data_IF_823737665052
#
_entry.id   IF_823737665052
#
_cell.length_a   1.000
_cell.length_b   1.000
_cell.length_c   1.000
_cell.angle_alpha   90.00
_cell.angle_beta   90.00
_cell.angle_gamma   90.00
#
_symmetry.space_group_name_H-M   'P 1'
#
loop_
_entity.id
_entity.type
_entity.pdbx_description
1 polymer ?
#
# COMPACT_ATOMS: atom_id res chain seq x y z
N UNK A 1 10.65 0.08 -29.43
CA UNK A 1 9.38 -0.03 -28.03
C UNK A 1 10.28 0.70 -26.70
N UNK A 2 9.43 2.33 -27.15
CA UNK A 2 10.10 3.17 -25.68
C UNK A 2 9.44 2.27 -24.49
N UNK A 3 10.19 1.95 -23.15
CA UNK A 3 10.07 1.65 -22.23
C UNK A 3 9.79 2.67 -20.79
N UNK A 4 8.41 3.14 -20.42
CA UNK A 4 8.00 3.62 -19.99
C UNK A 4 8.87 3.99 -18.67
N UNK A 5 9.68 5.12 -18.40
CA UNK A 5 10.95 5.17 -17.09
C UNK A 5 10.01 5.65 -15.98
N UNK A 6 8.83 5.31 -15.52
CA UNK A 6 7.97 5.84 -14.79
C UNK A 6 7.36 4.34 -14.35
N UNK A 7 7.52 3.36 -15.48
CA UNK A 7 7.06 1.97 -14.93
C UNK A 7 8.16 1.89 -14.00
N UNK A 8 7.41 1.43 -12.34
CA UNK A 8 8.02 0.28 -11.12
C UNK A 8 8.71 -0.47 -11.88
N UNK A 9 9.93 -1.00 -11.45
CA UNK A 9 10.75 -2.12 -11.95
C UNK A 9 10.03 -3.40 -11.62
N UNK A 10 9.47 -4.27 -12.17
CA UNK A 10 9.41 -5.36 -12.22
C UNK A 10 9.94 -6.57 -11.13
N UNK A 11 9.84 -5.96 -9.72
CA UNK A 11 10.47 -6.83 -8.42
C UNK A 11 9.71 -7.78 -8.35
N UNK A 12 10.39 -8.62 -8.38
CA UNK A 12 10.25 -10.29 -8.13
C UNK A 12 9.51 -10.49 -7.22
N UNK A 13 8.64 -9.99 -6.60
CA UNK A 13 7.76 -10.37 -5.71
C UNK A 13 6.45 -9.42 -6.02
N UNK A 14 5.88 -9.11 -7.19
CA UNK A 14 4.85 -7.48 -6.80
C UNK A 14 3.59 -8.44 -8.38
N UNK A 15 2.68 -8.37 -8.15
CA UNK A 15 1.39 -9.05 -8.98
C UNK A 15 0.90 -7.47 -9.72
N UNK A 16 1.30 -7.55 -11.21
CA UNK A 16 0.89 -6.74 -11.40
C UNK A 16 -0.58 -6.36 -11.88
N UNK A 17 -1.64 -5.40 -11.41
CA UNK A 17 -2.68 -4.86 -11.44
C UNK A 17 -3.63 -3.89 -11.92
N UNK A 18 -4.18 -4.44 -13.47
CA UNK A 18 -4.57 -3.59 -14.82
C UNK A 18 -6.16 -3.66 -14.85
N UNK A 19 -6.71 -2.99 -15.35
CA UNK A 19 -7.69 -2.97 -16.32
C UNK A 19 -7.55 -3.36 -17.13
N UNK A 20 -8.50 -3.91 -18.47
CA UNK A 20 -8.62 -4.26 -19.18
C UNK A 20 -10.03 -5.02 -19.83
N UNK A 21 -9.93 -5.41 -21.34
CA UNK A 21 -11.22 -5.87 -21.99
C UNK A 21 -11.26 -7.64 -22.11
N UNK A 22 -12.12 -8.46 -21.91
CA UNK A 22 -12.05 -9.84 -22.23
C UNK A 22 -12.37 -9.60 -23.75
N UNK A 23 -12.20 -11.12 -24.15
CA UNK A 23 -12.71 -11.25 -25.60
C UNK A 23 -14.06 -10.84 -26.04
N UNK A 24 -14.86 -10.53 -25.17
CA UNK A 24 -16.31 -10.33 -25.71
C UNK A 24 -16.56 -8.64 -25.15
N UNK A 25 -15.24 -8.03 -24.66
CA UNK A 25 -15.23 -6.62 -24.65
C UNK A 25 -16.48 -6.19 -22.98
N UNK A 26 -15.95 -7.16 -22.37
CA UNK A 26 -16.43 -6.74 -20.75
C UNK A 26 -15.51 -6.04 -20.08
N UNK A 27 -15.08 -5.53 -19.34
CA UNK A 27 -14.29 -4.35 -19.10
C UNK A 27 -14.01 -5.22 -17.38
N UNK A 28 -13.06 -5.72 -17.13
CA UNK A 28 -12.25 -6.46 -16.02
C UNK A 28 -11.20 -5.76 -15.28
N UNK A 29 -10.84 -5.62 -13.87
CA UNK A 29 -10.16 -5.50 -13.31
C UNK A 29 -9.36 -7.25 -13.22
N UNK A 30 -7.50 -6.77 -13.25
CA UNK A 30 -7.15 -7.99 -13.45
C UNK A 30 -6.26 -7.84 -12.61
N UNK A 31 -5.63 -9.13 -11.64
CA UNK A 31 -4.29 -9.24 -11.17
C UNK A 31 -3.65 -10.33 -11.55
N UNK A 32 -2.79 -10.35 -11.90
CA UNK A 32 -1.39 -11.61 -12.36
C UNK A 32 -0.93 -11.99 -11.51
N UNK A 33 -1.41 -13.66 -11.94
CA UNK A 33 -0.60 -14.34 -10.52
C UNK A 33 0.54 -15.33 -10.69
N UNK A 34 1.19 -15.33 -12.38
CA UNK A 34 2.23 -16.10 -12.50
C UNK A 34 3.59 -14.96 -12.29
N UNK A 35 4.88 -15.43 -11.92
CA UNK A 35 5.65 -14.99 -12.17
C UNK A 35 5.89 -14.10 -13.61
N UNK A 36 7.00 -13.28 -13.60
CA UNK A 36 7.43 -12.13 -14.30
C UNK A 36 6.28 -11.71 -15.34
N UNK A 37 5.70 -10.72 -15.99
CA UNK A 37 5.01 -10.76 -17.07
C UNK A 37 5.69 -10.82 -18.27
N UNK A 38 5.99 -11.80 -18.81
CA UNK A 38 6.49 -11.90 -19.96
C UNK A 38 5.77 -13.13 -20.89
N UNK A 39 5.43 -12.25 -21.43
CA UNK A 39 4.13 -13.52 -22.43
C UNK A 39 3.16 -13.80 -22.05
N UNK A 40 2.66 -15.13 -22.25
CA UNK A 40 1.47 -15.39 -21.93
C UNK A 40 0.84 -15.78 -20.59
N UNK A 41 0.38 -14.92 -19.17
CA UNK A 41 0.18 -15.16 -18.11
C UNK A 41 -1.40 -15.23 -17.53
N UNK A 42 -1.17 -15.77 -16.39
CA UNK A 42 -2.42 -16.44 -15.65
C UNK A 42 -2.99 -15.12 -14.72
N UNK A 43 -3.99 -14.96 -14.63
CA UNK A 43 -4.74 -13.71 -13.96
C UNK A 43 -6.11 -14.46 -13.41
N UNK A 44 -5.82 -13.50 -12.03
CA UNK A 44 -7.72 -13.52 -11.53
C UNK A 44 -8.04 -12.36 -12.09
N UNK A 45 -9.39 -12.39 -12.89
CA UNK A 45 -10.40 -11.37 -13.29
C UNK A 45 -11.20 -11.30 -12.27
N UNK A 46 -11.37 -9.45 -12.13
CA UNK A 46 -12.65 -9.17 -11.04
C UNK A 46 -13.96 -8.43 -12.09
N UNK A 47 -14.94 -8.85 -11.98
CA UNK A 47 -16.01 -8.94 -12.78
C UNK A 47 -16.97 -8.26 -11.56
N UNK A 48 -18.05 -7.03 -12.14
CA UNK A 48 -18.91 -6.36 -11.51
C UNK A 48 -19.76 -7.16 -11.77
N UNK A 49 -20.94 -7.45 -10.88
CA UNK A 49 -22.12 -8.37 -11.34
C UNK A 49 -23.16 -6.95 -10.95
N UNK A 50 -23.59 -6.02 -11.56
CA UNK A 50 -24.86 -5.33 -11.25
C UNK A 50 -25.72 -5.84 -10.71
N UNK A 51 -26.08 -6.84 -11.15
CA UNK A 51 -27.64 -7.61 -10.78
C UNK A 51 -27.28 -7.80 -9.35
N UNK A 52 -26.91 -8.33 -8.99
CA UNK A 52 -26.72 -8.97 -7.41
C UNK A 52 -25.84 -7.90 -6.98
N UNK A 53 -24.76 -6.78 -6.80
CA UNK A 53 -24.74 -5.86 -6.38
C UNK A 53 -22.86 -6.67 -5.48
N UNK A 54 -22.45 -7.83 -6.34
CA UNK A 54 -21.18 -8.68 -5.96
C UNK A 54 -20.40 -8.26 -6.50
N UNK A 55 -19.20 -8.84 -6.84
CA UNK A 55 -17.57 -8.97 -7.75
C UNK A 55 -17.58 -10.14 -7.40
N UNK A 56 -17.98 -10.84 -8.47
CA UNK A 56 -17.23 -12.15 -8.98
C UNK A 56 -16.08 -12.20 -9.43
N UNK A 57 -15.14 -13.39 -8.97
CA UNK A 57 -14.14 -13.71 -9.55
C UNK A 57 -13.65 -14.82 -10.14
N UNK A 58 -12.82 -14.89 -11.38
CA UNK A 58 -12.90 -15.67 -12.42
C UNK A 58 -11.26 -15.86 -12.30
N UNK A 59 -11.13 -17.09 -11.76
CA UNK A 59 -9.36 -17.52 -11.14
C UNK A 59 -8.98 -18.00 -12.41
N UNK A 60 -7.78 -17.82 -12.40
CA UNK A 60 -6.75 -18.47 -13.55
C UNK A 60 -6.98 -18.13 -14.73
N UNK A 61 -7.88 -17.20 -15.42
CA UNK A 61 -7.63 -16.84 -16.56
C UNK A 61 -7.27 -16.41 -17.37
N UNK A 62 -7.28 -16.00 -18.76
CA UNK A 62 -6.44 -15.16 -19.86
C UNK A 62 -5.55 -13.89 -19.12
N UNK A 63 -5.01 -13.27 -19.39
CA UNK A 63 -5.05 -11.49 -19.86
C UNK A 63 -5.83 -11.05 -20.61
N UNK A 64 -6.11 -9.80 -19.86
CA UNK A 64 -6.85 -8.79 -20.78
C UNK A 64 -6.99 -9.18 -22.23
N UNK A 65 -7.46 -9.05 -23.60
CA UNK A 65 -7.36 -9.17 -24.51
C UNK A 65 -6.56 -7.44 -24.65
N UNK A 66 -6.77 -6.66 -24.50
CA UNK A 66 -6.42 -5.40 -24.41
C UNK A 66 -6.48 -4.60 -23.10
N UNK A 67 -5.42 -4.42 -22.71
CA UNK A 67 -5.28 -3.16 -21.20
C UNK A 67 -5.56 -1.83 -21.72
N UNK A 68 -6.51 -1.66 -20.84
CA UNK A 68 -6.76 -0.54 -20.70
C UNK A 68 -5.82 0.48 -19.73
N UNK A 69 -5.68 0.00 -18.41
CA UNK A 69 -4.48 0.98 -17.94
C UNK A 69 -3.73 -0.16 -16.48
N UNK A 70 -2.38 0.16 -16.20
CA UNK A 70 -2.13 -0.33 -15.19
C UNK A 70 -2.21 0.68 -14.21
N UNK A 71 -2.62 0.11 -13.16
CA UNK A 71 -2.53 0.86 -11.97
C UNK A 71 -1.84 0.10 -10.74
N UNK A 72 -0.62 -0.80 -10.79
CA UNK A 72 0.52 -0.48 -9.95
C UNK A 72 1.11 -2.05 -9.76
N UNK A 73 1.39 -2.38 -8.65
CA UNK A 73 1.93 -3.95 -8.38
C UNK A 73 1.70 -4.38 -6.97
N UNK A 74 1.32 -5.08 -6.73
CA UNK A 74 0.87 -5.52 -5.74
C UNK A 74 1.33 -7.13 -4.64
N UNK A 75 1.81 -7.32 -4.11
CA UNK A 75 2.14 -8.26 -3.37
C UNK A 75 1.56 -9.18 -2.99
N UNK A 76 0.16 -9.44 -2.46
CA UNK A 76 -0.43 -10.75 -1.67
C UNK A 76 -1.80 -10.72 -2.66
N UNK A 77 -1.89 -11.47 -3.27
CA UNK A 77 -3.53 -11.76 -4.34
C UNK A 77 -4.59 -12.15 -3.00
N UNK A 78 -4.28 -12.61 -1.89
CA UNK A 78 -5.12 -12.85 -1.15
C UNK A 78 -5.94 -12.18 -0.76
N UNK A 79 -5.28 -11.16 -0.06
CA UNK A 79 -5.58 -9.74 0.48
C UNK A 79 -5.93 -8.95 -0.52
N UNK A 80 -5.30 -8.75 -1.99
CA UNK A 80 -6.44 -7.80 -2.81
C UNK A 80 -7.76 -8.91 -3.50
N UNK A 81 -7.91 -9.70 -3.33
CA UNK A 81 -8.93 -10.44 -3.73
C UNK A 81 -9.99 -10.02 -2.10
N UNK A 82 -9.41 -10.70 -1.33
CA UNK A 82 -10.67 -9.91 -0.51
C UNK A 82 -10.87 -8.92 0.26
N UNK A 83 -10.11 -7.62 -0.27
CA UNK A 83 -10.95 -6.68 -0.67
C UNK A 83 -11.70 -6.77 -1.47
N UNK A 84 -11.27 -7.06 -3.23
CA UNK A 84 -12.09 -6.24 -4.32
C UNK A 84 -13.47 -7.42 -3.84
N UNK A 85 -13.68 -8.22 -3.54
CA UNK A 85 -14.74 -9.15 -3.18
C UNK A 85 -15.33 -8.23 -1.98
N UNK A 86 -15.22 -7.82 -0.92
CA UNK A 86 -15.86 -7.16 0.31
C UNK A 86 -15.85 -5.85 0.17
N UNK A 87 -15.92 -4.93 -1.29
CA UNK A 87 -15.69 -3.92 -1.80
C UNK A 87 -17.54 -3.54 -2.00
N UNK A 88 -18.48 -2.85 -2.06
CA UNK A 88 -20.01 -2.77 -2.23
C UNK A 88 -19.73 -2.16 -3.48
N UNK A 89 -20.42 -2.89 -4.42
CA UNK A 89 -20.78 -2.45 -6.06
C UNK A 89 -21.76 -0.94 -5.68
N UNK A 90 -21.81 0.41 -6.14
CA UNK A 90 -22.35 1.24 -6.34
C UNK A 90 -23.32 1.13 -6.83
N UNK A 91 -24.72 1.13 -6.24
CA UNK A 91 -26.38 0.46 -7.02
C UNK A 91 -26.81 1.75 -8.08
N UNK A 92 -25.53 2.49 -7.85
CA UNK A 92 -26.36 4.06 -9.55
C UNK A 92 -25.37 4.63 -9.45
N UNK A 93 -25.22 5.23 -10.45
CA UNK A 93 -23.89 5.63 -10.95
C UNK A 93 -23.93 5.45 -12.83
N UNK A 94 -23.37 6.61 -13.59
CA UNK A 94 -23.02 6.22 -14.62
C UNK A 94 -22.26 5.46 -15.02
N UNK A 95 -21.29 5.19 -13.96
CA UNK A 95 -20.32 4.04 -14.42
C UNK A 95 -19.75 3.46 -13.23
N UNK A 96 -20.37 2.13 -12.99
CA UNK A 96 -20.27 1.38 -11.30
C UNK A 96 -19.06 0.70 -11.36
N UNK A 97 -18.55 0.52 -12.60
CA UNK A 97 -17.20 -0.30 -12.47
C UNK A 97 -15.91 0.65 -12.14
N UNK A 98 -15.88 2.05 -12.73
CA UNK A 98 -15.14 2.97 -12.37
C UNK A 98 -15.51 3.41 -10.39
N UNK A 99 -16.55 3.62 -10.44
CA UNK A 99 -16.78 4.32 -8.95
C UNK A 99 -16.47 3.11 -8.00
N UNK A 100 -16.31 1.94 -8.48
CA UNK A 100 -16.14 0.30 -7.98
C UNK A 100 -14.23 0.28 -7.35
N UNK A 101 -13.89 0.55 -8.90
CA UNK A 101 -12.35 0.55 -8.87
C UNK A 101 -11.69 1.33 -8.17
N UNK A 102 -12.14 2.63 -8.29
CA UNK A 102 -11.34 4.25 -7.17
C UNK A 102 -11.87 3.46 -5.72
N UNK A 103 -12.94 3.13 -5.06
CA UNK A 103 -13.00 2.71 -3.89
C UNK A 103 -11.89 1.35 -3.22
N UNK A 104 -11.73 0.25 -4.23
CA UNK A 104 -10.60 -0.68 -4.29
C UNK A 104 -9.31 0.37 -4.27
N UNK A 105 -9.02 0.85 -5.25
CA UNK A 105 -7.51 1.81 -5.30
C UNK A 105 -7.20 2.21 -3.86
N UNK A 106 -8.43 3.21 -3.25
CA UNK A 106 -8.21 4.13 -2.33
C UNK A 106 -8.15 3.82 -1.03
N UNK A 107 -8.55 2.31 -1.13
CA UNK A 107 -8.02 1.53 0.55
C UNK A 107 -6.95 1.15 0.29
N UNK A 108 -6.67 0.73 -1.05
CA UNK A 108 -4.95 0.09 -0.63
C UNK A 108 -4.17 1.14 -0.50
N UNK A 109 -4.31 2.42 -1.05
CA UNK A 109 -3.55 3.24 -0.64
C UNK A 109 -3.58 3.81 0.81
N UNK A 110 -4.70 3.37 1.12
CA UNK A 110 -5.03 3.88 2.76
C UNK A 110 -4.27 2.78 3.88
N UNK A 111 -4.00 1.46 2.67
CA UNK A 111 -3.77 0.34 3.95
C UNK A 111 -1.85 0.74 3.81
N UNK A 112 -1.44 0.60 2.66
CA UNK A 112 0.13 1.39 2.72
C UNK A 112 0.29 2.61 3.43
N UNK A 113 -0.14 3.58 3.32
CA UNK A 113 -0.54 4.75 4.40
C UNK A 113 -0.32 4.26 6.09
N UNK A 114 -0.87 3.45 6.45
CA UNK A 114 -1.35 2.97 7.67
C UNK A 114 0.01 2.27 8.41
N UNK A 115 1.27 2.07 7.69
CA UNK A 115 2.24 1.38 8.16
C UNK A 115 2.82 2.67 7.94
N UNK A 116 3.95 2.95 9.67
CA UNK A 116 4.34 3.82 9.24
C UNK A 116 5.74 4.06 8.51
N UNK A 117 6.04 4.62 7.71
CA UNK A 117 6.84 4.33 6.32
C UNK A 117 8.00 4.05 7.02
N UNK A 118 9.22 3.87 6.48
CA UNK A 118 10.88 3.31 7.34
C UNK A 118 10.97 4.71 7.40
N UNK A 119 11.01 5.43 6.30
CA UNK A 119 11.66 7.47 7.24
C UNK A 119 10.86 7.52 8.78
N UNK A 120 9.47 7.27 9.19
CA UNK A 120 8.71 7.84 10.50
C UNK A 120 9.05 6.71 11.26
N UNK A 121 9.54 5.21 10.89
CA UNK A 121 9.83 4.67 11.96
C UNK A 121 11.23 5.31 12.70
N UNK A 122 12.60 5.66 11.67
CA UNK A 122 14.01 6.16 11.98
C UNK A 122 13.77 7.42 12.53
N UNK A 123 12.28 8.25 12.40
CA UNK A 123 12.21 9.32 13.13
C UNK A 123 11.62 9.26 14.23
N UNK A 124 10.56 8.37 14.47
CA UNK A 124 10.10 8.31 15.87
C UNK A 124 11.21 7.69 16.69
N UNK A 125 12.08 6.77 16.05
CA UNK A 125 13.31 6.18 17.19
C UNK A 125 14.07 7.41 16.88
N UNK A 126 14.57 8.48 16.49
CA UNK A 126 15.10 9.54 16.71
C UNK A 126 15.02 10.60 17.81
N UNK A 127 13.46 10.80 17.71
CA UNK A 127 13.00 11.62 18.68
C UNK A 127 12.46 11.16 20.07
N UNK A 128 12.53 9.50 20.30
CA UNK A 128 12.50 8.68 21.29
C UNK A 128 14.13 9.13 22.06
N UNK A 129 14.83 8.80 21.15
CA UNK A 129 16.83 9.03 21.63
C UNK A 129 17.16 10.72 21.87
N UNK A 130 16.23 11.02 21.35
CA UNK A 130 16.33 12.83 21.78
C UNK A 130 15.48 13.16 23.00
N UNK A 131 14.58 12.18 23.45
CA UNK A 131 14.11 12.58 24.57
C UNK A 131 14.97 11.82 25.88
N UNK A 132 15.86 10.89 25.58
CA UNK A 132 16.21 10.39 25.84
C UNK A 132 17.37 11.03 26.71
N UNK A 133 17.97 11.05 25.59
CA UNK A 133 19.61 12.11 25.42
C UNK A 133 19.49 13.25 26.62
N UNK A 134 17.96 14.29 26.52
CA UNK A 134 17.67 15.05 27.33
C UNK A 134 17.73 14.44 28.75
N UNK A 135 16.74 13.75 28.74
CA UNK A 135 16.31 13.32 30.55
C UNK A 135 17.81 12.76 31.30
N UNK A 136 18.84 12.44 30.56
CA UNK A 136 19.81 11.59 31.12
C UNK A 136 20.78 12.94 31.37
N UNK A 137 20.98 14.06 30.49
CA UNK A 137 21.86 14.95 30.70
C UNK A 137 21.12 16.23 31.83
N UNK A 138 19.51 16.29 31.87
CA UNK A 138 18.86 17.18 32.86
C UNK A 138 19.61 16.07 34.30
N UNK A 139 19.57 15.14 34.29
CA UNK A 139 19.35 13.56 35.46
C UNK A 139 21.35 14.58 36.16
N UNK A 140 21.78 14.23 35.25
CA UNK A 140 23.32 14.67 35.34
C UNK A 140 23.81 16.39 35.84
N UNK A 141 22.79 16.79 35.01
CA UNK A 141 23.01 18.37 35.26
C UNK A 141 22.36 19.04 37.18
N UNK A 142 21.34 17.82 36.99
CA UNK A 142 20.73 17.95 38.93
C UNK A 142 21.55 17.18 39.34
N UNK A 143 22.11 16.42 39.02
CA UNK A 143 23.22 15.34 39.96
C UNK A 143 24.38 16.27 40.71
N UNK A 144 25.17 17.12 39.07
CA UNK A 144 26.01 17.95 39.25
C UNK A 144 25.85 18.89 40.13
N UNK A 145 24.81 19.96 39.73
CA UNK A 145 24.37 21.10 40.70
C UNK A 145 24.40 20.43 42.38
N UNK A 146 23.86 19.34 42.66
CA UNK A 146 23.54 19.03 43.82
C UNK A 146 25.37 18.76 44.71
N UNK A 147 25.90 18.33 43.43
CA UNK A 147 27.49 17.87 43.90
C UNK A 147 28.37 19.24 44.09
N UNK A 148 27.57 20.46 43.70
CA UNK A 148 28.53 21.61 43.93
C UNK A 148 27.63 22.57 45.01
N UNK A 149 27.14 22.41 45.83
CA UNK A 149 26.62 23.11 47.10
C UNK A 149 28.18 24.03 47.75
N UNK A 150 27.91 25.22 47.52
CA UNK A 150 29.13 26.18 48.47
C UNK A 150 29.74 25.67 49.53
N UNK A 151 30.50 24.94 49.73
CA UNK A 151 30.98 24.95 51.33
C UNK A 151 31.07 25.86 51.93
N UNK A 152 30.00 26.54 52.36
CA UNK A 152 29.74 27.67 53.75
C UNK A 152 30.87 27.45 54.61
N UNK A 153 31.50 26.85 54.97
CA UNK A 153 32.07 26.18 55.81
C UNK A 153 33.65 26.72 55.74
N UNK A 154 34.01 27.70 54.83
CA UNK A 154 35.72 27.97 54.68
C UNK A 154 35.68 29.22 54.66
N UNK A 155 35.31 29.90 54.95
CA UNK A 155 35.71 31.42 54.82
C UNK A 155 36.46 31.45 56.46
N UNK A 156 37.68 31.33 56.46
CA UNK A 156 38.69 31.49 57.33
C UNK A 156 39.63 32.97 56.81
#
# INVERSE_FOLDING_TARGET
MSINPNAAPATERGHLVSTGTDDENNHMLYIHIDKPCIGKHECNAFVPVLATGKVEVIYKTNSAKETTEELGWFSDINLFTQVCKNEPLPRQGYHPFKAWLFAVVGKFTRVTQKEPSPQQKIQDQNDLLKTWVSAVLDTLQEQHSALWVRNEGNMV
#
